data_IF_256809707416
#
_entry.id   IF_256809707416
#
_cell.length_a   1.000
_cell.length_b   1.000
_cell.length_c   1.000
_cell.angle_alpha   90.00
_cell.angle_beta   90.00
_cell.angle_gamma   90.00
#
_symmetry.space_group_name_H-M   'P 1'
#
loop_
_entity.id
_entity.type
_entity.pdbx_description
1 polymer ?
#
# COMPACT_ATOMS: atom_id res chain seq x y z
N UNK A 1 -32.03 37.15 -26.59
CA UNK A 1 -30.36 36.80 -26.47
C UNK A 1 -29.91 36.79 -25.23
N UNK A 2 -30.78 36.06 -24.19
CA UNK A 2 -30.38 36.19 -23.00
C UNK A 2 -29.94 34.91 -22.27
N UNK A 3 -31.08 33.40 -22.80
CA UNK A 3 -30.58 32.25 -22.57
C UNK A 3 -29.48 31.64 -22.84
N UNK A 4 -28.37 32.21 -23.56
CA UNK A 4 -27.12 31.44 -23.90
C UNK A 4 -26.11 32.37 -22.92
N UNK A 5 -26.15 33.03 -22.20
CA UNK A 5 -25.30 33.83 -21.06
C UNK A 5 -25.31 32.95 -19.78
N UNK A 6 -26.58 31.92 -19.41
CA UNK A 6 -26.90 31.65 -18.13
C UNK A 6 -26.13 29.56 -18.12
N UNK A 7 -26.14 29.39 -19.44
CA UNK A 7 -25.42 28.27 -19.58
C UNK A 7 -23.91 28.23 -19.18
N UNK A 8 -23.28 29.03 -19.49
CA UNK A 8 -21.71 29.53 -19.21
C UNK A 8 -21.38 29.36 -17.76
N UNK A 9 -22.47 29.85 -16.87
CA UNK A 9 -22.16 29.80 -15.85
C UNK A 9 -22.35 29.01 -14.78
N UNK A 10 -23.44 28.11 -15.45
CA UNK A 10 -23.26 26.59 -14.24
C UNK A 10 -21.91 26.16 -14.63
N UNK A 11 -21.15 25.71 -15.68
CA UNK A 11 -20.39 25.09 -16.26
C UNK A 11 -18.93 25.70 -15.63
N UNK A 12 -18.26 26.70 -15.10
CA UNK A 12 -17.57 27.07 -14.72
C UNK A 12 -17.47 26.94 -12.95
N UNK A 13 -19.00 26.62 -12.22
CA UNK A 13 -19.26 25.95 -10.93
C UNK A 13 -18.72 24.90 -10.61
N UNK A 14 -19.16 23.79 -11.93
CA UNK A 14 -19.08 22.35 -11.80
C UNK A 14 -17.69 22.10 -12.27
N UNK A 15 -16.99 22.57 -12.42
CA UNK A 15 -14.81 22.48 -12.91
C UNK A 15 -14.31 22.35 -11.30
N UNK A 16 -15.11 24.10 -10.55
CA UNK A 16 -14.34 24.51 -9.54
C UNK A 16 -14.52 23.28 -8.15
N UNK A 17 -15.96 22.81 -8.09
CA UNK A 17 -16.03 21.68 -7.28
C UNK A 17 -15.14 20.11 -7.51
N UNK A 18 -14.86 20.16 -8.69
CA UNK A 18 -14.31 18.81 -8.99
C UNK A 18 -12.72 19.05 -8.51
N UNK A 19 -11.70 20.07 -8.63
CA UNK A 19 -10.63 20.49 -7.99
C UNK A 19 -10.35 20.37 -6.61
N UNK A 20 -11.54 20.17 -5.60
CA UNK A 20 -11.60 19.91 -4.72
C UNK A 20 -11.51 18.74 -3.94
N UNK A 21 -11.81 17.53 -4.54
CA UNK A 21 -11.68 16.40 -4.04
C UNK A 21 -10.18 15.92 -4.18
N UNK A 22 -9.64 16.50 -5.13
CA UNK A 22 -8.47 15.15 -5.03
C UNK A 22 -6.85 16.58 -3.96
N UNK A 23 -6.85 17.22 -3.41
CA UNK A 23 -6.75 18.16 -2.10
C UNK A 23 -7.52 17.03 -1.41
N UNK A 24 -8.81 17.07 -0.99
CA UNK A 24 -8.67 16.09 0.05
C UNK A 24 -8.80 14.69 0.34
N UNK A 25 -8.06 13.85 -0.67
CA UNK A 25 -7.25 12.85 -1.27
C UNK A 25 -6.80 11.88 -0.21
N UNK A 26 -6.08 12.72 0.52
CA UNK A 26 -5.23 12.48 1.00
C UNK A 26 -4.90 12.66 2.67
N UNK A 27 -5.81 13.43 3.15
CA UNK A 27 -6.80 14.10 4.50
C UNK A 27 -6.65 13.38 5.15
N UNK A 28 -6.84 13.15 5.70
CA UNK A 28 -7.84 11.99 7.14
C UNK A 28 -6.55 11.40 8.24
N UNK A 29 -7.16 10.72 8.90
CA UNK A 29 -6.57 9.66 9.38
C UNK A 29 -6.57 7.95 8.94
N UNK A 30 -5.72 7.71 9.29
CA UNK A 30 -5.11 5.97 8.90
C UNK A 30 -4.46 4.93 9.68
N UNK A 31 -4.95 3.78 9.36
CA UNK A 31 -3.58 2.90 10.45
C UNK A 31 -2.86 2.18 9.50
N UNK A 32 -1.77 1.74 9.80
CA UNK A 32 -0.56 1.00 9.09
C UNK A 32 -1.30 -0.66 9.12
N UNK A 33 -0.91 -1.24 7.74
CA UNK A 33 -1.02 -2.33 7.29
C UNK A 33 0.40 -3.50 7.52
N UNK A 34 0.42 -4.12 7.75
CA UNK A 34 1.48 -5.25 7.30
C UNK A 34 2.69 -4.78 8.06
N UNK A 35 3.98 -4.28 6.88
CA UNK A 35 5.12 -3.50 7.89
C UNK A 35 5.26 -2.75 8.30
N UNK A 36 3.71 -1.54 8.40
CA UNK A 36 3.33 -0.84 9.08
C UNK A 36 2.42 -0.94 10.04
N UNK A 37 2.47 -2.19 10.88
CA UNK A 37 1.75 -2.27 11.65
C UNK A 37 2.06 -1.63 13.26
N UNK A 38 1.19 -1.12 13.46
CA UNK A 38 1.29 -0.78 14.93
C UNK A 38 1.56 1.16 14.39
N UNK A 39 1.75 1.41 13.23
CA UNK A 39 2.00 2.60 13.17
C UNK A 39 0.43 3.34 12.82
N UNK A 40 0.06 4.79 13.03
CA UNK A 40 -1.10 5.57 12.46
C UNK A 40 -0.28 7.25 12.02
N UNK A 41 -1.16 6.79 11.18
CA UNK A 41 -0.88 8.07 9.87
C UNK A 41 -2.40 9.16 10.37
N UNK A 42 -1.96 10.82 10.35
CA UNK A 42 -2.73 11.89 10.26
C UNK A 42 -2.35 13.07 9.40
N UNK A 43 -3.29 13.30 8.38
CA UNK A 43 -2.49 14.03 7.92
C UNK A 43 -4.00 15.28 7.18
N UNK A 44 -3.72 16.53 7.60
CA UNK A 44 -3.99 17.36 7.00
C UNK A 44 -3.76 18.41 6.39
N UNK A 45 -4.15 18.93 5.15
CA UNK A 45 -4.07 20.33 4.47
C UNK A 45 -3.48 20.86 5.23
N UNK A 46 -2.53 21.90 4.44
CA UNK A 46 -2.11 23.54 5.38
C UNK A 46 -1.35 24.13 4.09
N UNK A 47 -2.16 25.20 3.68
CA UNK A 47 -1.05 26.25 2.51
C UNK A 47 -1.43 25.40 1.35
N UNK A 48 -0.49 25.36 1.06
CA UNK A 48 -0.29 24.26 -0.27
C UNK A 48 0.11 23.59 -0.55
N UNK A 49 0.51 23.10 1.25
CA UNK A 49 1.30 21.72 1.37
C UNK A 49 0.29 21.00 2.10
N UNK A 50 0.90 19.83 2.70
CA UNK A 50 0.20 19.48 4.39
C UNK A 50 1.41 19.14 5.21
N UNK A 51 0.31 18.82 6.69
CA UNK A 51 1.09 18.56 7.65
C UNK A 51 -0.01 17.33 8.18
N UNK A 52 1.57 16.83 9.13
CA UNK A 52 0.49 15.66 9.80
C UNK A 52 1.69 15.24 11.04
N UNK A 53 0.83 14.01 11.50
CA UNK A 53 1.53 13.15 12.67
C UNK A 53 2.01 11.56 12.18
N UNK A 54 2.62 11.26 12.17
CA UNK A 54 3.29 9.56 12.31
C UNK A 54 3.82 9.36 13.87
N UNK A 55 2.89 8.48 14.25
CA UNK A 55 2.90 7.53 15.72
C UNK A 55 3.57 6.77 14.94
N UNK A 56 4.83 5.99 15.71
CA UNK A 56 5.31 5.13 15.69
C UNK A 56 4.89 3.98 16.62
N UNK A 57 5.28 2.44 16.49
CA UNK A 57 4.85 1.58 16.99
C UNK A 57 5.26 1.80 18.53
N UNK A 58 6.39 1.98 19.11
CA UNK A 58 6.44 2.59 20.62
C UNK A 58 5.32 3.83 21.09
N UNK A 59 4.42 4.34 19.90
CA UNK A 59 3.68 5.60 20.68
C UNK A 59 4.35 6.75 20.25
N UNK A 60 5.87 7.38 19.54
CA UNK A 60 6.28 7.99 19.60
C UNK A 60 5.80 8.78 18.72
N UNK A 61 5.36 10.21 18.94
CA UNK A 61 4.76 11.35 17.51
C UNK A 61 5.88 12.23 17.12
N UNK A 62 5.65 12.29 15.75
CA UNK A 62 6.34 12.49 14.82
C UNK A 62 5.67 13.98 13.82
N UNK A 63 5.60 15.05 14.18
CA UNK A 63 5.26 16.18 13.40
C UNK A 63 5.78 15.62 12.14
N UNK A 64 5.22 16.21 10.87
CA UNK A 64 5.82 16.74 9.37
C UNK A 64 5.23 17.34 8.67
N UNK A 65 5.98 18.61 7.84
CA UNK A 65 5.65 19.09 6.69
C UNK A 65 5.79 18.40 5.84
N UNK A 66 5.11 18.57 4.69
CA UNK A 66 4.76 17.93 3.47
C UNK A 66 4.66 18.96 2.06
N UNK A 67 5.09 19.10 1.21
CA UNK A 67 5.20 19.80 0.26
C UNK A 67 4.35 19.11 -0.67
N UNK A 68 3.07 19.22 -1.55
CA UNK A 68 2.16 18.92 -2.62
C UNK A 68 3.14 18.65 -3.86
N UNK A 69 2.95 17.27 -4.39
CA UNK A 69 3.64 17.23 -5.38
C UNK A 69 2.73 16.54 -5.93
N UNK A 70 1.88 16.95 -7.04
CA UNK A 70 0.74 16.40 -7.95
C UNK A 70 -0.65 16.59 -6.68
N UNK A 71 -0.28 14.71 -6.72
CA UNK A 71 -1.41 14.33 -5.50
C UNK A 71 -1.16 13.27 -4.48
N UNK A 72 0.44 13.67 -4.30
CA UNK A 72 1.48 13.00 -3.90
C UNK A 72 1.61 14.27 -2.60
N UNK A 73 2.80 13.64 -1.39
CA UNK A 73 3.05 14.54 -0.23
C UNK A 73 4.62 14.29 0.03
N UNK A 74 5.59 14.96 -0.34
CA UNK A 74 6.97 14.83 -0.31
C UNK A 74 7.79 16.05 0.96
N UNK A 75 8.12 15.25 2.49
CA UNK A 75 8.60 16.06 3.28
C UNK A 75 9.61 15.67 3.96
N UNK A 76 10.81 16.10 4.47
CA UNK A 76 11.82 14.97 5.09
C UNK A 76 11.06 15.31 6.75
N UNK A 77 11.69 14.40 7.38
CA UNK A 77 11.00 13.83 8.93
C UNK A 77 12.11 13.21 10.03
N UNK A 78 12.23 13.69 11.17
CA UNK A 78 12.78 12.72 11.31
C UNK A 78 12.39 11.80 12.64
N UNK A 79 13.23 10.28 12.27
CA UNK A 79 12.34 9.15 12.85
C UNK A 79 13.31 8.91 14.04
N UNK A 80 12.62 7.70 14.66
CA UNK A 80 14.01 7.00 15.42
C UNK A 80 15.03 6.37 14.90
N UNK A 81 15.18 6.65 13.69
CA UNK A 81 16.07 5.89 12.81
C UNK A 81 17.18 6.92 12.18
N UNK A 82 16.47 8.11 12.17
CA UNK A 82 17.60 9.27 11.71
C UNK A 82 16.28 10.18 10.37
N UNK A 83 16.90 11.11 9.92
CA UNK A 83 16.16 11.46 9.23
C UNK A 83 15.88 10.56 7.62
N UNK A 84 14.56 11.02 7.50
CA UNK A 84 13.98 10.24 6.47
C UNK A 84 13.65 11.00 5.26
N UNK A 85 13.17 10.76 4.14
CA UNK A 85 12.84 11.51 2.81
C UNK A 85 11.25 10.96 2.92
N UNK A 86 9.95 11.37 3.48
CA UNK A 86 8.68 10.74 3.40
C UNK A 86 8.10 11.24 1.74
N UNK A 87 7.51 10.35 1.14
CA UNK A 87 6.70 10.19 -0.05
C UNK A 87 5.15 9.22 0.21
N UNK A 88 4.32 10.17 0.53
CA UNK A 88 3.08 10.17 0.60
C UNK A 88 1.54 9.93 -0.71
N UNK A 89 1.49 8.68 -0.92
CA UNK A 89 0.90 8.98 -2.60
C UNK A 89 -0.71 8.37 -2.57
N UNK A 90 -1.19 8.68 -2.23
CA UNK A 90 -3.41 8.26 -2.24
C UNK A 90 -3.27 6.99 -3.04
N UNK A 91 -3.85 6.04 -2.02
CA UNK A 91 -4.38 4.62 -2.30
C UNK A 91 -6.06 4.96 -2.73
N UNK A 92 -6.60 3.09 -3.39
CA UNK A 92 -8.13 3.84 -3.50
C UNK A 92 -8.30 3.88 -2.23
N UNK A 93 -8.24 3.10 -1.27
CA UNK A 93 -8.91 2.56 0.18
C UNK A 93 -7.71 3.27 1.22
N UNK A 94 -6.77 4.12 0.83
CA UNK A 94 -5.94 4.59 2.02
C UNK A 94 -4.78 5.02 1.17
N UNK A 95 -3.25 4.96 1.96
CA UNK A 95 -2.35 5.84 0.86
C UNK A 95 -0.96 4.52 1.03
N UNK A 96 -0.16 4.71 0.54
CA UNK A 96 1.33 4.14 0.59
C UNK A 96 2.30 5.53 0.89
N UNK A 97 3.14 5.22 1.90
CA UNK A 97 4.48 5.83 2.05
C UNK A 97 5.13 5.28 2.19
N UNK A 98 5.97 5.64 1.26
CA UNK A 98 7.79 5.47 1.33
C UNK A 98 8.39 6.33 2.20
N UNK A 99 9.37 5.38 2.63
CA UNK A 99 10.73 6.15 3.70
C UNK A 99 11.90 5.44 2.99
N UNK A 100 12.78 6.87 2.65
CA UNK A 100 13.85 6.73 1.88
C UNK A 100 15.03 7.32 3.14
N UNK A 101 15.46 6.61 3.94
CA UNK A 101 16.53 6.94 4.42
C UNK A 101 18.12 7.69 3.87
N UNK A 102 18.06 8.74 5.05
CA UNK A 102 19.39 9.27 4.70
C UNK A 102 21.03 8.57 4.97
N UNK A 103 21.53 8.75 4.06
CA UNK A 103 23.08 7.70 4.52
C UNK A 103 23.87 9.01 5.72
N UNK A 104 25.25 9.06 6.16
CA UNK A 104 25.64 9.59 7.09
C UNK A 104 26.73 10.83 5.83
N UNK A 105 26.26 10.93 4.69
CA UNK A 105 27.03 11.92 3.67
C UNK A 105 25.17 12.95 3.29
N UNK A 106 24.40 12.88 4.12
CA UNK A 106 22.95 13.34 3.69
C UNK A 106 22.33 13.09 2.25
N UNK A 107 22.82 11.59 1.62
CA UNK A 107 22.14 11.61 0.54
C UNK A 107 20.56 10.25 0.48
N UNK A 108 20.11 10.48 -0.34
CA UNK A 108 19.01 8.61 -0.33
C UNK A 108 19.90 7.61 -0.71
N UNK A 109 19.66 7.01 0.46
CA UNK A 109 20.33 5.39 0.73
C UNK A 109 18.95 4.63 0.19
N UNK A 110 18.60 4.89 -1.01
CA UNK A 110 17.65 3.78 -1.87
C UNK A 110 17.58 2.56 -1.35
N UNK A 111 18.62 1.30 -1.28
CA UNK A 111 19.03 0.37 -0.60
C UNK A 111 18.08 0.29 0.92
N UNK A 112 18.20 1.16 1.83
CA UNK A 112 17.41 1.05 2.79
C UNK A 112 15.68 1.10 2.99
N UNK A 113 15.09 2.03 1.41
CA UNK A 113 13.70 2.42 1.33
C UNK A 113 12.71 1.28 1.80
N UNK A 114 11.95 2.00 2.31
CA UNK A 114 10.88 0.63 2.50
C UNK A 114 9.53 1.42 2.09
N UNK A 115 8.13 0.16 1.63
CA UNK A 115 7.13 0.92 1.41
C UNK A 115 6.28 0.33 2.48
N UNK A 116 5.63 1.11 3.14
CA UNK A 116 4.35 1.12 4.31
C UNK A 116 2.98 1.16 3.84
N UNK A 117 2.19 0.48 4.19
CA UNK A 117 1.05 0.47 3.97
C UNK A 117 0.16 0.97 4.64
N UNK A 118 -1.02 1.82 4.25
CA UNK A 118 -2.22 2.79 5.60
C UNK A 118 -3.00 2.77 4.65
N UNK A 119 -4.20 2.26 5.81
CA UNK A 119 -5.74 2.04 5.17
C UNK A 119 -6.36 2.87 6.05
N UNK A 120 -7.37 3.90 5.38
CA UNK A 120 -7.95 4.75 5.96
C UNK A 120 -8.95 4.34 7.39
N UNK A 121 -8.99 5.21 8.12
CA UNK A 121 -9.79 4.97 9.39
C UNK A 121 -11.28 4.60 8.88
N UNK A 122 -12.31 4.07 9.69
CA UNK A 122 -13.71 4.04 9.03
C UNK A 122 -13.70 2.92 7.99
N UNK A 123 -12.77 2.75 7.04
CA UNK A 123 -13.24 1.91 5.55
C UNK A 123 -13.08 0.58 6.21
N UNK A 124 -13.68 -0.17 5.98
CA UNK A 124 -14.05 -1.45 5.96
C UNK A 124 -13.20 -2.05 5.09
N UNK A 125 -12.52 -3.27 5.58
CA UNK A 125 -11.77 -4.45 4.54
C UNK A 125 -12.68 -5.35 4.06
N UNK A 126 -12.63 -5.81 3.01
CA UNK A 126 -13.50 -6.96 2.52
C UNK A 126 -13.04 -8.02 3.50
N UNK A 127 -14.07 -8.78 3.30
CA UNK A 127 -14.37 -10.54 4.36
C UNK A 127 -13.06 -11.05 3.66
N UNK A 128 -12.02 -11.68 4.59
CA UNK A 128 -11.22 -12.74 4.38
C UNK A 128 -11.74 -14.22 4.44
N UNK A 129 -11.35 -14.50 3.14
CA UNK A 129 -11.68 -15.75 2.63
C UNK A 129 -11.64 -16.66 3.34
N UNK A 130 -12.90 -17.63 3.47
CA UNK A 130 -12.98 -18.36 4.31
C UNK A 130 -11.42 -19.77 5.03
N UNK A 131 -11.39 -20.03 4.01
CA UNK A 131 -10.02 -21.07 3.85
C UNK A 131 -8.78 -20.28 4.31
N UNK A 132 -8.67 -18.54 4.05
CA UNK A 132 -7.37 -18.17 4.35
C UNK A 132 -6.48 -19.05 5.34
N UNK A 133 -5.01 -19.28 5.10
CA UNK A 133 -3.94 -19.64 6.02
C UNK A 133 -2.93 -18.78 5.84
N UNK A 134 -2.07 -18.28 6.58
CA UNK A 134 -0.78 -17.66 6.94
C UNK A 134 0.05 -18.06 5.90
N UNK A 135 1.12 -17.88 5.12
CA UNK A 135 2.06 -18.41 4.63
C UNK A 135 3.09 -19.17 4.98
N UNK A 136 3.37 -20.20 4.82
CA UNK A 136 4.17 -21.55 5.15
C UNK A 136 5.40 -20.72 5.25
N UNK A 137 6.23 -21.09 6.54
CA UNK A 137 7.43 -20.12 6.82
C UNK A 137 8.96 -21.36 6.92
N UNK A 138 8.88 -22.01 5.90
CA UNK A 138 9.63 -22.96 5.23
C UNK A 138 8.95 -24.08 4.19
N UNK A 139 9.20 -25.17 4.01
CA UNK A 139 8.82 -26.21 3.17
C UNK A 139 8.15 -27.27 4.14
N UNK A 140 6.67 -27.42 3.44
CA UNK A 140 5.71 -28.05 3.99
C UNK A 140 5.26 -29.27 3.53
N UNK A 141 4.83 -30.58 4.03
CA UNK A 141 4.23 -32.06 3.57
C UNK A 141 3.71 -31.96 2.36
N UNK A 142 2.38 -30.97 2.61
CA UNK A 142 0.96 -31.56 2.17
C UNK A 142 0.35 -29.72 2.41
N UNK A 143 -0.14 -29.60 1.56
CA UNK A 143 -1.45 -28.20 1.53
C UNK A 143 -2.55 -28.35 0.98
N UNK A 144 -3.65 -27.73 1.76
CA UNK A 144 -5.36 -28.09 1.14
C UNK A 144 -5.13 -27.06 -0.09
N UNK A 145 -5.59 -27.86 -1.56
CA UNK A 145 -5.24 -27.08 -2.82
C UNK A 145 -6.78 -25.45 -2.64
N UNK A 146 -7.55 -25.80 -2.13
CA UNK A 146 -8.35 -24.73 -1.71
C UNK A 146 -8.29 -23.84 -0.84
N UNK A 147 -7.84 -23.90 0.08
CA UNK A 147 -7.07 -23.37 1.25
C UNK A 147 -5.39 -22.57 0.20
N UNK A 148 -5.13 -22.89 -0.27
CA UNK A 148 -4.23 -22.47 -0.81
C UNK A 148 -4.37 -21.23 -1.81
N UNK A 149 -5.50 -21.73 -2.99
CA UNK A 149 -5.97 -20.39 -4.08
C UNK A 149 -6.65 -19.21 -3.38
N UNK A 150 -7.54 -19.91 -2.02
CA UNK A 150 -7.40 -18.52 -1.54
C UNK A 150 -6.50 -17.44 -0.52
N UNK A 151 -5.45 -17.86 -0.72
CA UNK A 151 -4.71 -17.53 0.76
C UNK A 151 -3.27 -17.30 -0.45
N UNK A 152 -2.95 -17.87 -1.26
CA UNK A 152 -1.73 -17.07 -1.80
C UNK A 152 -1.50 -15.97 -2.67
N UNK A 153 -2.48 -15.59 -3.44
CA UNK A 153 -2.42 -14.00 -3.64
C UNK A 153 -1.72 -13.24 -2.83
N UNK A 154 -1.77 -13.12 -1.23
CA UNK A 154 -1.98 -12.73 -0.18
C UNK A 154 -0.23 -12.78 0.43
N UNK A 155 0.56 -13.81 -0.15
CA UNK A 155 1.66 -14.73 0.06
C UNK A 155 2.73 -13.75 -0.19
N UNK A 156 4.07 -13.32 0.36
CA UNK A 156 5.13 -13.26 -0.11
C UNK A 156 5.77 -14.62 -1.38
N UNK A 157 6.08 -14.56 -2.50
CA UNK A 157 6.87 -15.42 -3.55
C UNK A 157 7.24 -16.73 -2.90
N UNK A 158 8.37 -16.80 -1.79
CA UNK A 158 8.61 -17.99 -1.24
C UNK A 158 7.95 -18.45 -0.61
N UNK A 159 6.72 -17.99 0.56
CA UNK A 159 5.59 -18.63 0.61
C UNK A 159 5.02 -18.99 -0.14
N UNK A 160 4.22 -18.82 -1.13
CA UNK A 160 3.62 -19.56 -2.09
C UNK A 160 4.40 -20.40 -3.01
N UNK A 161 5.54 -21.15 -2.93
CA UNK A 161 6.34 -21.95 -3.55
C UNK A 161 6.60 -23.24 -2.93
N UNK A 162 6.41 -23.03 -1.82
CA UNK A 162 6.53 -23.76 -0.69
C UNK A 162 5.32 -24.80 -0.29
N UNK A 163 3.90 -23.95 -0.53
CA UNK A 163 2.90 -24.16 -0.87
C UNK A 163 2.09 -24.88 -1.58
N UNK A 164 2.71 -24.15 -2.99
CA UNK A 164 2.21 -25.18 -3.92
C UNK A 164 3.29 -26.15 -4.65
N UNK A 165 4.19 -26.50 -3.92
CA UNK A 165 5.39 -28.05 -4.31
C UNK A 165 4.49 -28.73 -3.55
N UNK A 166 3.71 -28.47 -2.12
CA UNK A 166 3.42 -29.44 -1.31
C UNK A 166 2.01 -29.73 -2.19
N UNK A 167 1.22 -28.80 -3.13
CA UNK A 167 0.03 -29.45 -3.26
C UNK A 167 0.45 -30.93 -3.97
N UNK A 168 -0.84 -31.44 -3.85
CA UNK A 168 -1.19 -33.34 -4.55
C UNK A 168 -1.00 -32.84 -5.89
N UNK A 169 -0.24 -33.56 -6.95
CA UNK A 169 -0.32 -33.80 -8.31
C UNK A 169 -1.63 -33.34 -8.83
N UNK A 170 -2.39 -33.94 -8.96
CA UNK A 170 -4.27 -33.73 -9.16
C UNK A 170 -4.54 -32.12 -9.06
N UNK A 171 -4.11 -31.57 -7.66
CA UNK A 171 -4.74 -29.97 -7.88
C UNK A 171 -3.60 -28.95 -8.54
N UNK A 172 -2.27 -29.18 -8.53
CA UNK A 172 -1.61 -28.46 -9.20
C UNK A 172 -1.73 -28.59 -11.00
N UNK A 173 -2.60 -29.60 -11.50
CA UNK A 173 -2.68 -29.82 -12.77
C UNK A 173 -4.43 -29.20 -12.93
N UNK A 174 -4.99 -29.19 -11.61
CA UNK A 174 -7.07 -28.21 -11.89
C UNK A 174 -5.82 -26.41 -11.59
N UNK A 175 -5.31 -26.46 -10.81
CA UNK A 175 -4.93 -25.15 -11.20
C UNK A 175 -3.93 -24.53 -12.17
N UNK A 176 -3.58 -25.36 -13.29
CA UNK A 176 -2.95 -24.74 -14.60
C UNK A 176 -4.12 -24.66 -15.03
N UNK A 177 -5.13 -25.25 -15.18
CA UNK A 177 -6.60 -25.08 -16.40
C UNK A 177 -6.74 -23.46 -15.89
N UNK A 178 -6.51 -22.87 -15.25
CA UNK A 178 -6.50 -21.46 -14.88
C UNK A 178 -5.85 -20.68 -15.07
N UNK A 179 -5.68 -20.10 -16.56
CA UNK A 179 -4.72 -18.82 -16.62
C UNK A 179 -4.31 -17.99 -16.15
N UNK A 180 -5.14 -17.04 -15.57
CA UNK A 180 -4.97 -15.79 -14.59
C UNK A 180 -4.08 -16.65 -13.63
N UNK A 181 -4.52 -17.54 -12.59
CA UNK A 181 -3.76 -18.30 -11.87
C UNK A 181 -2.79 -18.94 -11.97
N UNK A 182 -2.52 -19.23 -13.04
CA UNK A 182 -1.35 -19.79 -13.71
C UNK A 182 -0.11 -18.59 -13.89
N UNK A 183 -0.65 -17.66 -14.84
CA UNK A 183 0.07 -16.45 -14.94
C UNK A 183 0.90 -15.61 -13.39
N UNK A 184 -0.19 -14.99 -12.37
CA UNK A 184 0.27 -14.83 -11.27
C UNK A 184 0.94 -15.58 -10.57
N UNK A 185 0.91 -16.92 -10.36
CA UNK A 185 2.00 -17.81 -9.65
C UNK A 185 3.02 -17.95 -10.66
N UNK A 186 3.41 -18.17 -11.87
CA UNK A 186 4.40 -18.24 -12.14
C UNK A 186 5.47 -16.66 -12.31
N UNK A 187 4.47 -15.66 -12.21
CA UNK A 187 5.06 -14.12 -12.09
C UNK A 187 5.83 -14.61 -10.16
N UNK A 188 4.81 -14.64 -9.40
CA UNK A 188 5.76 -14.87 -7.85
C UNK A 188 6.85 -15.76 -7.88
N UNK A 189 6.71 -17.21 -8.90
CA UNK A 189 7.71 -18.31 -8.55
C UNK A 189 9.16 -17.43 -9.21
N UNK A 190 9.00 -16.63 -10.67
CA UNK A 190 10.34 -15.95 -10.69
C UNK A 190 10.59 -14.94 -10.04
N UNK A 191 10.14 -14.70 -8.86
CA UNK A 191 10.48 -13.45 -7.66
C UNK A 191 11.18 -13.90 -6.79
N UNK A 192 10.43 -15.67 -6.58
CA UNK A 192 11.29 -16.11 -4.99
C UNK A 192 12.39 -16.33 -5.55
N UNK A 193 13.67 -16.23 -4.18
CA UNK A 193 14.90 -16.73 -4.15
C UNK A 193 15.36 -17.93 -4.81
N UNK A 194 16.51 -17.88 -5.78
CA UNK A 194 17.18 -19.16 -5.60
C UNK A 194 17.42 -20.35 -4.29
N UNK A 195 16.65 -20.89 -4.18
CA UNK A 195 17.43 -22.11 -3.58
C UNK A 195 18.94 -22.13 -3.58
N UNK A 196 19.52 -21.62 -2.79
CA UNK A 196 20.79 -22.60 -2.55
C UNK A 196 21.02 -23.86 -1.59
#
# INVERSE_FOLDING_TARGET
MTAFRLLARFLTLALALWAHAAAAQLGGAYVGLDAAQGYRLEIAPQGEGFSGVLTEPDGARRAFSADRLDDSAEGVVSLSGGDVLLRIAPEAIGARVVVIPFDGARRLDASRTQSLAFLREGVALPEQPTRFLPAPSGPVRAFDARAFVESYPFWEPLGALWAYEALAPRSRTVIRLFALVQTDLLWKLCQSPQRG
#
